data_IF_620095921783
#
_entry.id   IF_620095921783
#
_cell.length_a   1.000
_cell.length_b   1.000
_cell.length_c   1.000
_cell.angle_alpha   90.00
_cell.angle_beta   90.00
_cell.angle_gamma   90.00
#
_symmetry.space_group_name_H-M   'P 1'
#
loop_
_entity.id
_entity.type
_entity.pdbx_description
1 polymer ?
#
# COMPACT_ATOMS: atom_id res chain seq x y z
N UNK A 1 -2.85 21.59 12.86
CA UNK A 1 -2.52 20.56 11.43
C UNK A 1 -1.23 19.76 11.35
N UNK A 2 -0.45 20.24 12.16
CA UNK A 2 0.51 19.23 12.36
C UNK A 2 0.40 17.85 12.86
N UNK A 3 -0.13 17.88 13.94
CA UNK A 3 -0.77 16.89 14.52
C UNK A 3 -2.07 15.75 13.85
N UNK A 4 -2.66 16.42 13.03
CA UNK A 4 -3.87 14.98 12.45
C UNK A 4 -3.39 14.70 11.28
N UNK A 5 -1.98 15.40 10.30
CA UNK A 5 -1.09 14.56 9.60
C UNK A 5 -0.87 13.52 10.33
N UNK A 6 0.22 13.72 11.77
CA UNK A 6 0.71 13.08 12.08
C UNK A 6 0.12 11.41 12.65
N UNK A 7 -1.39 11.97 12.96
CA UNK A 7 -2.11 10.82 13.31
C UNK A 7 -3.03 9.91 12.15
N UNK A 8 -3.35 10.84 10.99
CA UNK A 8 -3.54 10.49 10.17
C UNK A 8 -2.26 9.32 9.69
N UNK A 9 -1.26 9.50 9.58
CA UNK A 9 0.05 8.79 9.01
C UNK A 9 -0.38 7.38 10.11
N UNK A 10 -0.07 7.66 11.20
CA UNK A 10 0.20 6.37 12.37
C UNK A 10 -1.30 5.34 11.97
N UNK A 11 -2.23 6.04 11.70
CA UNK A 11 -3.43 5.15 11.36
C UNK A 11 -3.30 4.22 9.99
N UNK A 12 -2.63 4.96 8.85
CA UNK A 12 -2.20 4.31 8.13
C UNK A 12 -1.37 3.42 8.22
N UNK A 13 -0.34 3.63 9.07
CA UNK A 13 1.03 2.76 9.79
C UNK A 13 -0.18 1.34 10.46
N UNK A 14 -0.68 1.74 11.14
CA UNK A 14 -1.65 0.18 12.10
C UNK A 14 -2.24 -0.10 10.72
N UNK A 15 -2.99 0.20 10.15
CA UNK A 15 -3.68 0.09 8.83
C UNK A 15 -3.13 -1.55 8.38
N UNK A 16 -1.64 -1.01 7.93
CA UNK A 16 -0.42 -1.64 7.02
C UNK A 16 0.43 -2.63 7.66
N UNK A 17 0.78 -1.92 8.73
CA UNK A 17 2.32 -2.61 9.79
C UNK A 17 1.71 -3.37 10.80
N UNK A 18 0.29 -2.75 11.60
CA UNK A 18 0.02 -3.43 12.86
C UNK A 18 0.30 -4.93 13.16
N UNK A 19 0.86 -4.92 14.39
CA UNK A 19 1.31 -6.50 15.02
C UNK A 19 1.08 -6.28 16.67
N UNK A 20 -0.20 -6.98 17.13
CA UNK A 20 -0.54 -7.33 18.78
C UNK A 20 0.98 -7.88 18.87
N UNK A 21 1.44 -8.59 18.56
CA UNK A 21 2.58 -9.13 18.69
C UNK A 21 4.30 -8.42 18.21
N UNK A 22 4.34 -7.37 18.14
CA UNK A 22 5.51 -6.22 18.33
C UNK A 22 5.87 -5.92 19.86
N UNK A 23 7.07 -6.16 19.66
CA UNK A 23 8.27 -6.14 20.85
C UNK A 23 9.09 -5.03 20.93
N UNK A 24 8.79 -4.07 19.85
CA UNK A 24 9.71 -2.87 19.64
C UNK A 24 9.07 -1.66 20.61
N UNK A 25 10.41 -0.90 20.92
CA UNK A 25 10.17 0.06 21.58
C UNK A 25 10.03 1.27 21.51
N UNK A 26 10.30 1.50 20.29
CA UNK A 26 9.86 2.20 18.83
C UNK A 26 8.80 1.97 18.13
N UNK A 27 7.62 2.88 17.83
CA UNK A 27 6.15 2.98 16.77
C UNK A 27 5.59 1.95 17.91
N UNK A 28 5.16 1.83 18.87
CA UNK A 28 4.55 1.26 20.38
C UNK A 28 2.48 1.50 19.88
N UNK A 29 2.50 2.17 18.59
CA UNK A 29 1.08 1.96 18.45
C UNK A 29 0.65 0.87 17.37
N UNK A 30 1.64 0.22 16.67
CA UNK A 30 1.89 -0.91 15.79
C UNK A 30 0.91 -1.95 16.85
N UNK A 31 0.66 -2.20 18.22
CA UNK A 31 0.67 -3.07 18.66
C UNK A 31 -0.53 -3.05 18.68
N UNK A 32 -1.46 -2.07 18.58
CA UNK A 32 -2.89 -2.52 19.00
C UNK A 32 -4.02 -3.34 17.89
N UNK A 33 -4.07 -3.70 16.64
CA UNK A 33 -4.64 -4.34 15.73
C UNK A 33 -3.39 -5.30 15.18
N UNK A 34 -3.70 -6.60 14.34
CA UNK A 34 -2.83 -7.19 13.69
C UNK A 34 -3.72 -6.35 11.94
N UNK A 35 -2.56 -5.65 11.47
CA UNK A 35 -2.86 -5.16 10.31
C UNK A 35 -3.19 -5.90 8.66
N UNK A 36 -3.06 -5.50 8.18
CA UNK A 36 -3.51 -6.51 6.84
C UNK A 36 -2.14 -7.42 6.37
N UNK A 37 -1.39 -6.44 6.22
CA UNK A 37 0.04 -7.43 5.99
C UNK A 37 0.28 -8.48 6.65
N UNK A 38 0.16 -8.75 8.28
CA UNK A 38 -0.15 -9.73 8.57
C UNK A 38 -1.12 -11.00 8.45
N UNK A 39 -2.29 -10.07 8.12
CA UNK A 39 -3.64 -11.10 8.18
C UNK A 39 -3.61 -11.87 6.52
N UNK A 40 -2.98 -10.91 5.82
CA UNK A 40 -2.86 -11.42 4.39
C UNK A 40 -1.55 -12.45 3.97
N UNK A 41 -0.32 -12.13 5.07
CA UNK A 41 0.77 -13.16 5.32
C UNK A 41 0.36 -14.88 5.62
N UNK A 42 -1.02 -14.36 6.19
CA UNK A 42 -1.28 -15.89 6.48
C UNK A 42 -2.55 -16.49 5.45
N UNK A 43 -2.82 -15.63 4.95
CA UNK A 43 -4.22 -16.75 3.76
C UNK A 43 -4.14 -16.56 2.64
N UNK A 44 -3.06 -14.83 1.59
CA UNK A 44 -2.88 -14.67 0.66
C UNK A 44 -1.97 -15.92 0.14
N UNK A 45 -2.06 -16.24 -1.36
CA UNK A 45 -0.67 -16.50 -2.34
C UNK A 45 0.45 -15.78 -2.18
N UNK A 46 1.41 -16.38 -2.14
CA UNK A 46 2.97 -15.61 -1.66
C UNK A 46 3.48 -15.93 -3.19
N UNK A 47 3.87 -14.81 -4.11
CA UNK A 47 4.98 -14.83 -4.90
C UNK A 47 5.97 -14.52 -4.36
N UNK A 48 7.21 -15.15 -4.08
CA UNK A 48 8.89 -15.04 -3.72
C UNK A 48 9.63 -13.82 -4.55
N UNK A 49 10.07 -12.54 -4.32
CA UNK A 49 10.30 -11.92 -4.71
C UNK A 49 12.02 -11.32 -3.99
N UNK A 50 12.81 -10.62 -4.66
CA UNK A 50 13.58 -10.00 -4.36
C UNK A 50 13.54 -8.72 -4.01
N UNK A 51 14.34 -7.57 -3.00
CA UNK A 51 14.67 -6.25 -3.03
C UNK A 51 14.13 -5.59 -4.46
N UNK A 52 13.23 -4.73 -4.07
CA UNK A 52 13.23 -3.68 -5.40
C UNK A 52 13.99 -2.92 -5.34
N UNK A 53 14.29 -3.08 -6.83
CA UNK A 53 15.30 -2.52 -7.57
C UNK A 53 14.81 -1.57 -8.50
N UNK A 54 15.40 -0.60 -9.06
CA UNK A 54 14.87 0.14 -10.58
C UNK A 54 15.42 -1.02 -11.77
N UNK A 55 16.15 -1.98 -11.58
CA UNK A 55 15.83 -2.70 -12.62
C UNK A 55 15.36 -4.38 -12.30
N UNK A 56 15.20 -4.34 -11.24
CA UNK A 56 14.49 -5.81 -11.30
C UNK A 56 12.40 -5.51 -10.75
N UNK A 57 11.99 -4.32 -10.23
CA UNK A 57 10.72 -3.90 -9.58
C UNK A 57 9.73 -4.03 -10.72
N UNK A 58 10.01 -3.22 -12.06
CA UNK A 58 8.97 -3.92 -13.07
C UNK A 58 8.40 -5.42 -13.23
N UNK A 59 9.30 -6.23 -13.68
CA UNK A 59 9.48 -7.73 -13.65
C UNK A 59 8.73 -8.43 -12.64
N UNK A 60 8.98 -7.84 -11.13
CA UNK A 60 8.65 -8.26 -10.11
C UNK A 60 7.01 -7.90 -9.87
N UNK A 61 6.45 -6.66 -10.00
CA UNK A 61 5.20 -6.34 -10.43
C UNK A 61 4.58 -7.15 -11.03
N UNK A 62 5.08 -7.46 -12.66
CA UNK A 62 4.20 -7.94 -13.66
C UNK A 62 4.14 -9.68 -13.40
N UNK A 63 5.26 -10.14 -12.58
CA UNK A 63 4.95 -11.74 -12.27
C UNK A 63 3.74 -11.56 -10.75
N UNK A 64 3.78 -10.91 -10.13
CA UNK A 64 3.01 -10.48 -9.17
C UNK A 64 1.12 -10.39 -9.63
N UNK A 65 1.12 -9.34 -10.77
CA UNK A 65 -0.18 -9.18 -11.23
C UNK A 65 -0.28 -11.04 -12.11
N UNK A 66 0.64 -11.25 -12.84
CA UNK A 66 0.35 -12.57 -13.36
C UNK A 66 -0.38 -13.66 -12.94
N UNK A 67 0.77 -13.75 -11.54
CA UNK A 67 0.34 -14.78 -10.94
C UNK A 67 -1.62 -14.57 -10.04
N UNK A 68 -1.66 -13.37 -9.39
CA UNK A 68 -2.71 -12.89 -9.30
C UNK A 68 -3.87 -13.36 -10.28
N UNK A 69 -3.94 -12.85 -11.27
CA UNK A 69 -4.94 -13.17 -12.53
C UNK A 69 -5.16 -14.33 -12.50
N UNK A 70 -3.94 -15.35 -12.61
CA UNK A 70 -4.08 -16.67 -13.05
C UNK A 70 -4.70 -17.57 -11.89
N UNK A 71 -5.00 -16.55 -10.52
CA UNK A 71 -5.56 -17.31 -9.40
C UNK A 71 -7.27 -16.61 -9.72
N UNK A 72 -7.08 -15.68 -9.74
CA UNK A 72 -8.68 -15.04 -10.36
C UNK A 72 -9.41 -15.78 -10.99
N UNK A 73 -8.96 -16.43 -11.83
CA UNK A 73 -8.81 -16.85 -13.55
C UNK A 73 -9.49 -19.00 -12.70
N UNK A 74 -8.92 -19.29 -12.19
CA UNK A 74 -8.48 -20.65 -11.30
C UNK A 74 -10.20 -20.68 -10.43
N UNK A 75 -10.20 -19.74 -9.91
CA UNK A 75 -11.22 -19.39 -8.82
C UNK A 75 -12.93 -18.74 -9.49
N UNK A 76 -12.58 -18.47 -10.50
CA UNK A 76 -13.87 -17.79 -11.27
C UNK A 76 -14.18 -16.35 -10.60
N UNK A 77 -12.91 -15.77 -10.11
CA UNK A 77 -13.29 -14.69 -9.72
C UNK A 77 -12.97 -13.43 -10.75
N UNK A 78 -13.88 -11.99 -10.68
CA UNK A 78 -13.83 -11.18 -11.35
C UNK A 78 -12.80 -10.48 -11.17
N UNK A 79 -11.88 -9.88 -11.52
CA UNK A 79 -10.50 -9.10 -11.45
C UNK A 79 -11.03 -7.38 -11.12
N UNK A 80 -12.40 -6.96 -11.50
CA UNK A 80 -12.67 -5.95 -11.32
C UNK A 80 -12.31 -5.34 -9.99
N UNK A 81 -11.78 -3.98 -10.11
CA UNK A 81 -11.42 -3.38 -8.69
C UNK A 81 -10.14 -3.73 -8.39
N UNK A 82 -9.39 -4.92 -9.03
CA UNK A 82 -7.94 -4.96 -8.36
C UNK A 82 -7.53 -4.02 -8.62
N UNK A 83 -6.95 -3.87 -7.39
CA UNK A 83 -5.12 -2.70 -7.59
C UNK A 83 -3.99 -3.50 -7.09
N UNK A 84 -2.62 -3.24 -7.12
CA UNK A 84 -1.77 -2.77 -6.92
C UNK A 84 -1.03 -2.25 -5.55
N UNK A 85 -0.81 -2.92 -4.47
CA UNK A 85 -0.46 -1.72 -3.19
C UNK A 85 1.10 -1.94 -3.11
N UNK A 86 1.73 -0.60 -2.66
CA UNK A 86 2.95 -1.11 -2.52
C UNK A 86 3.21 0.29 -1.79
N UNK A 87 4.67 -0.03 -1.14
CA UNK A 87 5.08 1.40 -0.25
C UNK A 87 5.49 2.63 -1.16
N UNK A 88 5.20 3.83 -0.19
CA UNK A 88 5.31 5.39 -1.00
C UNK A 88 6.83 5.19 -1.83
N UNK A 89 7.74 4.07 -1.14
CA UNK A 89 9.20 4.96 -1.43
C UNK A 89 9.21 3.56 -2.60
N UNK A 90 8.43 2.32 -2.48
CA UNK A 90 8.91 1.41 -3.79
C UNK A 90 8.08 1.87 -5.39
N UNK A 91 7.14 2.45 -4.62
CA UNK A 91 6.10 3.43 -6.19
C UNK A 91 7.58 4.26 -6.44
N UNK A 92 8.22 4.77 -5.89
CA UNK A 92 9.33 5.96 -6.73
C UNK A 92 10.04 5.02 -6.97
N UNK A 93 10.53 4.15 -6.48
CA UNK A 93 11.36 3.23 -7.61
C UNK A 93 11.02 2.45 -8.83
N UNK A 94 9.71 2.14 -8.60
CA UNK A 94 9.04 1.75 -10.30
C UNK A 94 8.50 3.07 -11.19
N UNK A 95 8.24 4.25 -10.46
CA UNK A 95 8.72 5.68 -11.35
C UNK A 95 10.26 5.94 -11.97
N UNK A 96 11.06 5.76 -11.17
CA UNK A 96 12.24 6.14 -12.17
C UNK A 96 12.30 4.36 -13.03
N UNK A 97 12.09 3.66 -12.77
CA UNK A 97 12.05 1.81 -13.73
C UNK A 97 11.46 2.73 -14.90
N UNK A 98 10.12 2.62 -14.85
CA UNK A 98 9.65 3.31 -15.83
C UNK A 98 9.65 4.40 -16.78
N UNK A 99 10.27 5.67 -15.97
CA UNK A 99 11.49 6.56 -16.60
C UNK A 99 12.63 6.30 -17.63
N UNK A 100 13.15 5.30 -16.72
CA UNK A 100 14.36 4.67 -17.84
C UNK A 100 14.06 4.20 -19.50
N UNK A 101 12.24 3.14 -19.06
CA UNK A 101 12.13 2.16 -19.99
C UNK A 101 12.03 3.35 -21.05
N UNK A 102 11.40 4.89 -20.88
CA UNK A 102 11.25 5.97 -21.88
C UNK A 102 11.80 6.61 -22.75
N UNK A 103 12.81 6.69 -22.05
CA UNK A 103 13.76 7.36 -22.19
C UNK A 103 14.95 6.67 -23.65
N UNK A 104 14.85 5.22 -23.57
CA UNK A 104 15.62 4.42 -24.08
C UNK A 104 14.67 3.54 -25.45
N UNK A 105 13.12 4.11 -25.82
CA UNK A 105 12.64 3.69 -26.78
C UNK A 105 12.29 5.63 -26.99
N UNK A 106 12.80 5.59 -28.23
CA UNK A 106 12.10 6.89 -29.04
C UNK A 106 10.67 6.61 -29.67
N UNK A 107 10.46 5.99 -29.67
CA UNK A 107 9.12 5.31 -30.29
C UNK A 107 7.84 4.99 -29.10
N UNK A 108 6.87 5.92 -28.98
CA UNK A 108 5.56 5.55 -27.98
C UNK A 108 4.89 4.47 -27.96
N UNK A 109 5.65 3.07 -27.90
CA UNK A 109 5.02 1.48 -27.96
C UNK A 109 4.95 0.75 -27.25
N UNK A 110 5.85 1.06 -26.02
CA UNK A 110 5.53 0.01 -25.02
C UNK A 110 5.36 0.51 -23.91
N UNK A 111 4.56 1.88 -23.82
CA UNK A 111 3.63 2.13 -22.82
C UNK A 111 2.00 1.20 -22.90
N UNK A 112 1.84 0.58 -24.01
CA UNK A 112 0.38 0.02 -23.58
C UNK A 112 -0.16 -0.62 -22.66
N UNK A 113 0.73 -1.05 -21.67
CA UNK A 113 0.76 -2.12 -20.26
C UNK A 113 1.13 -1.13 -19.17
N UNK A 114 1.51 0.31 -19.65
CA UNK A 114 2.18 1.55 -18.45
C UNK A 114 1.48 3.09 -18.97
N UNK A 115 1.05 3.50 -18.07
CA UNK A 115 0.64 4.56 -17.91
C UNK A 115 0.84 5.45 -16.65
N UNK A 116 0.66 6.46 -16.96
CA UNK A 116 0.92 7.50 -15.58
C UNK A 116 -0.18 8.34 -15.71
N UNK A 117 -1.05 8.63 -15.40
CA UNK A 117 -2.84 9.41 -15.26
C UNK A 117 -1.62 11.33 -15.03
N UNK A 118 -3.22 11.92 -15.41
CA UNK A 118 -2.64 13.39 -15.42
C UNK A 118 -2.37 13.69 -13.73
N UNK A 119 -3.40 12.84 -12.62
CA UNK A 119 -3.24 12.96 -11.12
C UNK A 119 -1.73 12.58 -11.29
N UNK A 120 -0.75 12.04 -11.66
CA UNK A 120 0.41 11.22 -11.08
C UNK A 120 0.14 9.99 -10.65
N UNK A 121 -1.22 9.48 -10.60
CA UNK A 121 -1.10 8.01 -10.24
C UNK A 121 -0.54 7.09 -11.76
N UNK A 122 0.00 5.95 -11.23
CA UNK A 122 0.47 4.85 -12.35
C UNK A 122 -0.46 3.61 -12.29
N UNK A 123 -0.48 3.19 -13.54
CA UNK A 123 -1.35 2.18 -14.44
C UNK A 123 -0.34 0.78 -14.60
N UNK A 124 0.02 -0.11 -14.12
CA UNK A 124 0.63 -1.29 -14.85
C UNK A 124 -0.80 -2.29 -15.15
N UNK A 125 -0.31 -2.85 -16.37
CA UNK A 125 -1.36 -3.74 -17.12
C UNK A 125 -2.85 -3.43 -17.06
N UNK A 126 -3.19 -2.23 -16.78
CA UNK A 126 -4.71 -1.66 -16.71
C UNK A 126 -4.29 -1.45 -15.37
N UNK A 127 -4.17 -1.76 -14.12
CA UNK A 127 -4.35 -1.86 -12.47
C UNK A 127 -3.34 -0.90 -11.82
N UNK A 128 -4.56 -0.05 -11.14
CA UNK A 128 -4.17 0.98 -10.65
C UNK A 128 -2.94 0.49 -9.53
N UNK A 129 -2.18 1.30 -9.35
CA UNK A 129 -0.98 1.24 -8.19
C UNK A 129 -1.20 1.98 -7.38
N UNK A 130 -1.74 2.06 -6.03
CA UNK A 130 -1.70 2.71 -4.95
C UNK A 130 -0.33 2.69 -4.11
N UNK A 131 -0.17 4.22 -3.68
CA UNK A 131 1.19 3.93 -2.97
C UNK A 131 0.47 3.77 -1.65
N UNK A 132 1.11 2.85 -0.50
CA UNK A 132 0.32 2.82 1.04
C UNK A 132 1.40 2.75 2.06
N UNK A 133 1.74 3.01 3.40
CA UNK A 133 2.17 3.26 4.23
C UNK A 133 2.63 1.70 4.88
N UNK A 134 2.62 0.49 3.65
CA UNK A 134 3.07 -0.24 4.07
C UNK A 134 4.67 -0.66 4.07
N UNK A 135 4.86 -2.34 4.92
CA UNK A 135 6.62 -2.23 4.48
C UNK A 135 7.10 -2.65 3.22
N UNK A 136 8.46 -1.75 3.10
CA UNK A 136 9.41 -1.73 2.20
C UNK A 136 8.91 -2.89 1.33
N UNK A 137 10.04 -2.85 0.31
CA UNK A 137 10.01 -4.42 -0.61
C UNK A 137 9.19 -5.15 -0.32
N UNK A 138 7.68 -5.00 -0.63
CA UNK A 138 6.46 -5.90 -0.45
C UNK A 138 5.82 -4.92 -1.70
N UNK A 139 4.70 -5.60 -2.39
CA UNK A 139 3.65 -5.65 -2.91
C UNK A 139 2.23 -6.73 -2.88
N UNK A 140 1.32 -5.98 -2.80
CA UNK A 140 0.11 -6.51 -2.68
C UNK A 140 -1.14 -7.05 -4.07
N UNK A 141 -1.13 -7.65 -4.85
CA UNK A 141 -2.30 -7.70 -6.05
C UNK A 141 -3.99 -8.04 -5.24
N UNK A 142 -4.58 -7.63 -5.40
CA UNK A 142 -6.11 -8.06 -4.87
C UNK A 142 -7.25 -6.72 -5.08
N UNK A 143 -8.14 -7.15 -4.96
CA UNK A 143 -9.45 -6.06 -4.85
C UNK A 143 -9.42 -5.46 -3.86
N UNK A 144 -9.61 -3.81 -3.86
CA UNK A 144 -9.18 -3.15 -3.00
C UNK A 144 -10.56 -2.96 -1.93
N UNK A 145 -11.43 -3.21 -2.18
CA UNK A 145 -12.47 -3.49 -1.21
C UNK A 145 -12.81 -4.92 -0.10
N UNK A 146 -11.97 -5.86 -0.34
CA UNK A 146 -11.78 -6.73 1.12
C UNK A 146 -10.62 -5.78 1.63
N UNK A 147 -9.75 -4.76 2.08
CA UNK A 147 -9.04 -4.22 2.63
C UNK A 147 -9.82 -3.40 3.11
N UNK A 148 -10.61 -3.57 4.48
CA UNK A 148 -12.02 -2.98 4.94
C UNK A 148 -10.98 -2.85 6.53
N UNK A 149 -11.16 -1.33 7.06
CA UNK A 149 -11.16 -1.30 8.49
C UNK A 149 -12.16 -0.88 9.29
N UNK A 150 -12.45 -1.63 9.74
CA UNK A 150 -13.63 -1.35 10.91
C UNK A 150 -13.06 -0.39 11.97
N UNK A 151 -13.94 0.63 11.81
CA UNK A 151 -14.19 1.62 13.08
C UNK A 151 -15.27 1.32 14.07
N UNK A 152 -15.32 0.90 15.37
CA UNK A 152 -16.32 0.94 16.25
C UNK A 152 -16.59 2.83 16.45
N UNK A 153 -17.83 2.92 15.84
CA UNK A 153 -18.37 4.65 15.89
C UNK A 153 -18.06 5.09 17.45
N UNK A 154 -16.88 5.92 17.56
CA UNK A 154 -16.52 6.45 18.78
C UNK A 154 -17.96 7.23 18.68
N UNK A 155 -18.28 6.84 19.69
CA UNK A 155 -19.71 8.17 20.05
C UNK A 155 -19.23 9.28 19.85
N UNK A 156 -20.21 10.26 19.41
CA UNK A 156 -19.21 12.09 19.28
C UNK A 156 -18.77 12.60 20.51
N UNK A 157 -18.50 11.72 21.44
CA UNK A 157 -18.39 13.18 22.65
C UNK A 157 -17.21 12.66 23.38
N UNK A 158 -16.06 12.18 22.57
CA UNK A 158 -15.02 12.37 22.73
C UNK A 158 -14.68 14.32 22.74
N UNK A 159 -15.10 14.95 23.75
CA UNK A 159 -14.52 16.33 23.96
C UNK A 159 -13.08 16.19 24.01
N UNK A 160 -12.59 16.50 23.78
CA UNK A 160 -10.77 16.67 23.82
C UNK A 160 -10.95 18.13 24.32
N UNK A 161 -10.99 18.32 25.85
CA UNK A 161 -10.98 19.73 26.72
C UNK A 161 -9.57 19.44 26.55
N UNK A 162 -9.01 20.60 26.08
CA UNK A 162 -7.98 21.02 26.43
C UNK A 162 -7.82 22.12 27.40
N UNK A 163 -7.86 21.37 28.98
CA UNK A 163 -7.07 22.13 30.41
C UNK A 163 -6.11 23.12 29.95
N UNK A 164 -6.34 24.04 29.89
CA UNK A 164 -5.02 25.52 29.70
C UNK A 164 -4.88 25.30 31.35
N UNK A 165 -3.39 24.82 31.68
CA UNK A 165 -3.01 24.53 32.73
C UNK A 165 -2.63 25.73 33.83
N UNK A 166 -2.27 27.09 32.74
CA UNK A 166 -2.23 28.52 33.41
C UNK A 166 -2.69 28.92 34.31
N UNK A 167 -4.14 28.49 34.18
CA UNK A 167 -5.40 29.53 35.09
C UNK A 167 -5.85 28.93 36.48
N UNK A 168 -4.59 27.88 36.58
CA UNK A 168 -4.56 27.05 38.25
C UNK A 168 -3.49 27.98 39.61
N UNK A 169 -3.56 29.11 39.16
CA UNK A 169 -3.26 29.72 40.66
C UNK A 169 -4.25 30.58 41.27
#
# INVERSE_FOLDING_TARGET
>A
DRLRKQMAKEYQEIAWQGDTAHTGTTKTYLKVIDGWEKQLKAKAQKVTGETFTVDNIIGQVEALIMKGLEKASAEDVPTDGYKVFMNYADVKVLEVALGKLSVGNSQNQIFGNYSKNADGSINVYGFQVVPTMMSKNKAIFGPAMNLVLGYDTFDSHIEYKLIDMRETT
#
